data_IF_817104949303
#
_entry.id   IF_817104949303
#
_cell.length_a   1.000
_cell.length_b   1.000
_cell.length_c   1.000
_cell.angle_alpha   90.00
_cell.angle_beta   90.00
_cell.angle_gamma   90.00
#
_symmetry.space_group_name_H-M   'P 1'
#
loop_
_entity.id
_entity.type
_entity.pdbx_description
1 polymer ?
#
# COMPACT_ATOMS: atom_id res chain seq x y z
N UNK A 1 -4.52 -23.29 8.89
CA UNK A 1 -3.72 -22.13 8.87
C UNK A 1 -3.43 -22.53 10.45
N UNK A 2 -2.03 -22.25 10.46
CA UNK A 2 -1.39 -22.29 11.65
C UNK A 2 -1.55 -21.59 12.76
N UNK A 3 -1.69 -21.72 14.09
CA UNK A 3 -1.40 -20.42 15.21
C UNK A 3 -0.29 -19.29 15.29
N UNK A 4 0.71 -20.23 14.36
CA UNK A 4 1.85 -19.69 14.14
C UNK A 4 1.80 -18.10 13.05
N UNK A 5 0.84 -18.55 12.26
CA UNK A 5 0.62 -17.38 11.27
C UNK A 5 -0.12 -16.17 12.10
N UNK A 6 -1.29 -16.33 12.55
CA UNK A 6 -2.26 -15.19 13.26
C UNK A 6 -1.37 -14.19 13.34
N UNK A 7 -0.19 -13.78 14.20
CA UNK A 7 0.32 -13.01 14.55
C UNK A 7 0.47 -11.94 13.04
N UNK A 8 0.54 -12.32 12.09
CA UNK A 8 1.06 -11.91 10.88
C UNK A 8 -0.73 -10.83 9.89
N UNK A 9 -1.62 -12.04 10.16
CA UNK A 9 -2.63 -11.87 9.87
C UNK A 9 -3.37 -10.94 10.29
N UNK A 10 -3.17 -10.71 11.76
CA UNK A 10 -3.88 -9.74 12.84
C UNK A 10 -3.05 -8.37 12.38
N UNK A 11 -1.40 -8.39 12.29
CA UNK A 11 -0.88 -7.14 11.87
C UNK A 11 -1.47 -7.03 10.68
N UNK A 12 -1.41 -7.36 9.78
CA UNK A 12 -1.64 -6.78 8.40
C UNK A 12 -3.30 -6.86 8.18
N UNK A 13 -4.14 -7.14 9.10
CA UNK A 13 -5.42 -6.86 8.89
C UNK A 13 -5.94 -5.28 10.06
N UNK A 14 -4.87 -4.97 10.83
CA UNK A 14 -4.60 -4.05 11.95
C UNK A 14 -4.13 -2.54 10.99
N UNK A 15 -3.19 -2.98 10.40
CA UNK A 15 -2.16 -2.17 9.47
C UNK A 15 -3.28 -1.68 8.36
N UNK A 16 -4.22 -1.92 7.61
CA UNK A 16 -4.74 -2.08 6.42
C UNK A 16 -6.29 -1.33 7.02
N UNK A 17 -7.03 -1.45 8.13
CA UNK A 17 -7.70 -0.96 9.11
C UNK A 17 -7.53 0.58 9.03
N UNK A 18 -5.91 0.48 9.88
CA UNK A 18 -5.59 1.89 10.19
C UNK A 18 -5.29 2.72 8.88
N UNK A 19 -4.94 2.39 8.07
CA UNK A 19 -4.19 2.81 6.52
C UNK A 19 -5.58 3.29 6.19
N UNK A 20 -7.17 2.81 5.80
CA UNK A 20 -8.29 2.96 5.31
C UNK A 20 -8.71 3.87 6.21
N UNK A 21 -8.33 4.35 7.33
CA UNK A 21 -9.01 5.13 8.00
C UNK A 21 -8.08 6.54 7.93
N UNK A 22 -7.18 6.26 8.18
CA UNK A 22 -5.84 7.57 8.34
C UNK A 22 -6.08 8.03 6.47
N UNK A 23 -6.45 7.72 5.90
CA UNK A 23 -5.94 8.18 4.37
C UNK A 23 -7.09 9.11 4.24
N UNK A 24 -8.40 9.12 5.29
CA UNK A 24 -9.23 10.36 5.15
C UNK A 24 -8.89 11.78 6.02
N UNK A 25 -7.20 11.75 6.14
CA UNK A 25 -6.64 12.69 7.29
C UNK A 25 -5.74 13.27 6.81
N UNK A 26 -5.82 14.63 5.85
CA UNK A 26 -4.92 15.02 5.21
C UNK A 26 -3.95 15.07 5.89
N UNK A 27 -2.20 15.53 5.73
CA UNK A 27 -1.01 15.26 5.75
C UNK A 27 -0.34 16.16 4.97
N UNK A 28 -0.52 17.92 5.24
CA UNK A 28 0.08 18.65 3.82
C UNK A 28 -0.77 18.96 3.03
N UNK A 29 -0.03 19.54 1.49
CA UNK A 29 -0.89 19.24 0.34
C UNK A 29 -0.42 18.14 -0.54
N UNK A 30 0.23 17.04 0.14
CA UNK A 30 0.75 15.97 -0.81
C UNK A 30 -0.14 14.74 -0.59
N UNK A 31 0.27 14.63 0.84
CA UNK A 31 -0.23 13.10 1.61
C UNK A 31 -1.36 12.60 2.32
N UNK A 32 -1.25 12.28 2.49
CA UNK A 32 -2.71 11.38 4.21
C UNK A 32 -1.82 10.95 4.89
N UNK A 33 -1.93 10.67 6.33
CA UNK A 33 -1.52 10.19 7.43
C UNK A 33 -1.43 8.34 6.84
N UNK A 34 -2.68 8.35 5.91
CA UNK A 34 -2.39 6.66 5.11
C UNK A 34 -1.43 6.22 4.44
N UNK A 35 -0.54 7.16 3.99
CA UNK A 35 0.55 6.86 3.55
C UNK A 35 2.04 6.46 3.90
N UNK A 36 1.84 6.56 5.54
CA UNK A 36 2.39 6.94 6.70
C UNK A 36 2.63 5.09 7.33
N UNK A 37 1.40 4.57 7.19
CA UNK A 37 0.72 3.34 7.84
C UNK A 37 1.12 2.22 6.83
N UNK A 38 0.26 2.15 5.41
CA UNK A 38 0.15 1.68 4.42
C UNK A 38 1.49 0.70 4.25
N UNK A 39 2.66 1.17 4.02
CA UNK A 39 3.99 0.79 3.75
C UNK A 39 3.88 -0.42 4.49
N UNK A 40 3.71 -0.11 6.09
CA UNK A 40 4.16 -1.64 6.93
C UNK A 40 3.53 -2.55 6.49
N UNK A 41 2.45 -2.67 5.59
CA UNK A 41 1.91 -4.32 5.10
C UNK A 41 2.78 -4.88 4.31
N UNK A 42 4.03 -3.98 3.51
CA UNK A 42 5.05 -4.89 2.77
C UNK A 42 5.86 -5.07 3.87
N UNK A 43 5.98 -4.73 4.91
CA UNK A 43 7.15 -5.37 5.95
C UNK A 43 6.60 -6.53 6.69
N UNK A 44 5.48 -6.63 6.97
CA UNK A 44 4.67 -7.43 7.78
C UNK A 44 4.45 -8.66 6.67
N UNK A 45 4.70 -8.21 5.34
CA UNK A 45 4.49 -9.86 4.25
C UNK A 45 6.08 -9.95 3.71
N UNK A 46 7.12 -9.63 4.11
CA UNK A 46 8.36 -9.39 4.17
C UNK A 46 9.00 -10.44 5.28
N UNK A 47 8.44 -10.25 6.29
CA UNK A 47 8.38 -10.98 7.53
C UNK A 47 7.92 -12.40 7.60
N UNK A 48 6.90 -12.41 7.06
CA UNK A 48 6.03 -13.45 6.81
C UNK A 48 6.94 -14.46 5.76
N UNK A 49 7.35 -13.80 5.04
CA UNK A 49 7.94 -14.38 3.93
C UNK A 49 9.03 -15.08 4.35
N UNK A 50 9.89 -14.05 4.56
CA UNK A 50 11.34 -14.74 5.65
C UNK A 50 11.60 -15.44 6.66
N UNK A 51 10.66 -15.64 7.38
CA UNK A 51 10.38 -16.41 8.45
C UNK A 51 9.77 -17.93 8.10
N UNK A 52 8.15 -17.80 7.26
CA UNK A 52 7.56 -18.87 7.39
C UNK A 52 7.74 -19.20 5.85
N UNK A 53 7.84 -18.29 4.82
CA UNK A 53 7.97 -18.61 3.25
C UNK A 53 6.79 -17.88 2.67
N UNK A 54 6.70 -18.38 1.25
CA UNK A 54 6.06 -17.64 0.41
C UNK A 54 4.33 -17.86 0.70
N UNK A 55 4.16 -19.17 1.10
CA UNK A 55 2.89 -19.87 1.34
C UNK A 55 2.24 -18.76 2.10
N UNK A 56 2.80 -18.95 3.47
CA UNK A 56 1.74 -18.17 4.36
C UNK A 56 1.86 -16.66 3.90
N UNK A 57 3.08 -15.75 3.57
CA UNK A 57 3.01 -14.93 3.47
C UNK A 57 1.63 -14.34 2.20
N UNK A 58 1.39 -15.17 1.27
CA UNK A 58 0.12 -15.19 0.52
C UNK A 58 -1.08 -15.15 1.22
N UNK A 59 -1.35 -16.01 2.31
CA UNK A 59 -2.34 -16.37 2.99
C UNK A 59 -2.37 -14.68 4.24
N UNK A 60 -1.50 -13.89 4.55
CA UNK A 60 -1.76 -12.38 5.47
C UNK A 60 -1.93 -11.76 3.97
N UNK A 61 -1.43 -11.48 2.90
CA UNK A 61 -1.93 -10.63 1.69
C UNK A 61 -3.52 -10.56 1.60
N UNK A 62 -3.51 -12.34 1.20
CA UNK A 62 -5.12 -12.57 0.98
C UNK A 62 -5.99 -11.77 2.11
N UNK A 63 -5.51 -12.23 3.65
CA UNK A 63 -6.43 -11.25 4.78
C UNK A 63 -6.36 -10.05 4.59
N UNK A 64 -5.24 -9.16 4.47
CA UNK A 64 -5.19 -7.99 4.48
C UNK A 64 -6.41 -7.78 2.92
N UNK A 65 -6.19 -8.28 1.88
CA UNK A 65 -7.20 -7.95 1.06
C UNK A 65 -8.40 -7.78 1.08
N UNK A 66 -8.85 -9.14 2.11
CA UNK A 66 -10.24 -8.92 2.37
C UNK A 66 -10.76 -8.06 3.23
N UNK A 67 -9.85 -7.93 4.48
CA UNK A 67 -10.08 -6.60 5.13
C UNK A 67 -10.15 -5.19 4.44
N UNK A 68 -9.35 -5.19 3.45
CA UNK A 68 -9.79 -3.88 3.12
C UNK A 68 -10.65 -3.59 1.90
N UNK A 69 -11.09 -4.57 1.46
CA UNK A 69 -12.77 -4.62 0.51
C UNK A 69 -13.75 -4.75 1.29
N UNK A 70 -13.43 -5.04 2.71
CA UNK A 70 -14.93 -4.50 3.48
C UNK A 70 -14.54 -3.47 3.92
N UNK A 71 -13.52 -2.58 4.52
CA UNK A 71 -13.30 -1.40 4.40
C UNK A 71 -13.85 -0.47 3.09
N UNK A 72 -13.58 -0.35 2.24
CA UNK A 72 -13.64 0.24 0.79
C UNK A 72 -15.31 -0.32 0.79
N UNK A 73 -15.84 -1.13 1.05
CA UNK A 73 -17.62 -1.43 0.46
C UNK A 73 -18.43 -0.80 1.86
N UNK A 74 -17.49 -0.68 3.16
CA UNK A 74 -18.04 0.60 3.67
C UNK A 74 -17.77 1.63 3.37
N UNK A 75 -17.05 2.45 3.01
CA UNK A 75 -16.27 3.57 2.88
C UNK A 75 -17.20 3.88 1.87
N UNK A 76 -17.54 3.32 1.09
CA UNK A 76 -18.66 3.63 -0.26
C UNK A 76 -20.43 4.12 0.10
N UNK A 77 -20.41 3.67 1.51
CA UNK A 77 -21.42 3.58 2.24
C UNK A 77 -21.88 5.00 3.05
N UNK A 78 -20.78 5.62 3.81
CA UNK A 78 -20.21 6.72 4.41
C UNK A 78 -20.55 7.78 3.55
N UNK A 79 -21.27 8.63 4.03
CA UNK A 79 -21.52 10.32 3.08
C UNK A 79 -20.70 11.71 3.52
N UNK A 80 -20.03 11.80 3.48
CA UNK A 80 -19.17 12.96 3.74
C UNK A 80 -19.91 14.06 3.28
N UNK A 81 -19.97 15.25 3.73
CA UNK A 81 -20.27 16.40 3.36
C UNK A 81 -19.20 17.17 3.46
N UNK A 82 -19.40 17.78 1.89
CA UNK A 82 -18.49 19.34 1.17
C UNK A 82 -18.58 20.58 1.30
N UNK A 83 -18.79 21.83 1.03
CA UNK A 83 -19.16 22.97 0.98
C UNK A 83 -20.39 22.60 -0.28
N UNK A 84 -20.86 22.58 0.69
CA UNK A 84 -22.98 22.67 -0.58
C UNK A 84 -23.04 21.04 -1.51
N UNK A 85 -22.00 20.33 -1.23
CA UNK A 85 -22.55 18.60 -1.96
C UNK A 85 -22.01 17.79 -0.52
N UNK A 86 -22.66 16.55 -1.14
CA UNK A 86 -21.95 15.10 -0.63
C UNK A 86 -21.09 14.39 -1.53
N UNK A 87 -20.59 13.92 -0.63
CA UNK A 87 -19.72 12.72 -1.65
C UNK A 87 -19.18 11.53 -0.47
N UNK A 88 -19.37 10.04 -1.06
CA UNK A 88 -19.10 9.19 -0.51
C UNK A 88 -17.35 9.13 0.19
N UNK A 89 -17.14 8.51 0.98
CA UNK A 89 -15.85 8.63 1.81
C UNK A 89 -14.78 7.43 0.96
N UNK A 90 -15.36 6.74 0.08
CA UNK A 90 -14.39 6.33 -0.73
C UNK A 90 -15.20 5.92 -1.96
N UNK A 91 -14.66 6.58 -3.55
CA UNK A 91 -15.47 6.13 -4.66
C UNK A 91 -15.32 4.99 -5.09
N UNK A 92 -16.10 4.46 -5.86
CA UNK A 92 -15.80 2.91 -6.88
C UNK A 92 -14.67 2.75 -7.36
N UNK A 93 -13.98 3.97 -8.30
CA UNK A 93 -12.79 3.73 -8.72
C UNK A 93 -11.50 4.06 -7.66
N UNK A 94 -11.58 4.55 -6.39
CA UNK A 94 -10.86 4.03 -5.12
C UNK A 94 -10.45 3.32 -4.36
N UNK A 95 -11.66 2.54 -4.77
CA UNK A 95 -12.38 0.77 -4.09
C UNK A 95 -11.58 -0.15 -5.21
N UNK A 96 -11.56 -0.29 -6.52
CA UNK A 96 -11.26 -0.85 -7.17
C UNK A 96 -9.82 -0.63 -7.27
N UNK A 97 -9.24 0.50 -7.65
CA UNK A 97 -7.69 1.05 -7.32
C UNK A 97 -7.34 0.34 -6.39
N UNK A 98 -7.80 0.72 -5.33
CA UNK A 98 -6.79 0.00 -3.72
C UNK A 98 -6.62 -1.65 -3.63
N UNK A 99 -7.91 -1.64 -4.38
CA UNK A 99 -8.10 -3.38 -4.10
C UNK A 99 -6.89 -4.24 -5.32
N UNK A 100 -6.81 -3.53 -6.69
CA UNK A 100 -6.53 -4.20 -7.26
C UNK A 100 -4.82 -3.49 -7.12
N UNK A 101 -4.75 -2.50 -6.83
CA UNK A 101 -2.80 -2.40 -6.35
C UNK A 101 -2.99 -2.93 -5.34
N UNK A 102 -3.46 -2.97 -4.03
CA UNK A 102 -2.91 -3.71 -2.78
C UNK A 102 -2.41 -5.02 -3.38
N UNK A 103 -3.43 -6.16 -4.24
CA UNK A 103 -3.93 -7.38 -4.72
C UNK A 103 -2.34 -7.51 -5.71
N UNK A 104 -2.48 -7.03 -6.17
CA UNK A 104 -0.96 -7.22 -7.28
C UNK A 104 0.27 -6.55 -7.03
N UNK A 105 0.32 -5.94 -6.29
CA UNK A 105 2.00 -5.11 -5.75
C UNK A 105 2.54 -6.49 -4.51
N UNK A 106 1.64 -6.65 -3.50
CA UNK A 106 1.74 -7.58 -2.47
C UNK A 106 1.82 -9.17 -2.90
N UNK A 107 1.66 -9.45 -4.21
CA UNK A 107 1.83 -10.71 -4.56
C UNK A 107 3.10 -10.85 -5.26
N UNK A 108 3.37 -9.94 -6.18
CA UNK A 108 4.35 -9.56 -6.99
C UNK A 108 5.44 -9.46 -5.48
N UNK A 109 5.35 -8.45 -5.37
CA UNK A 109 6.59 -8.34 -3.41
C UNK A 109 6.74 -9.80 -3.06
N UNK A 110 5.72 -10.83 -2.73
CA UNK A 110 5.84 -12.12 -2.23
C UNK A 110 6.99 -12.53 -3.01
N UNK A 111 6.44 -12.89 -4.26
CA UNK A 111 7.37 -13.71 -5.72
C UNK A 111 8.51 -13.02 -6.27
N UNK A 112 9.15 -11.74 -5.88
CA UNK A 112 10.47 -11.30 -5.70
C UNK A 112 11.05 -11.19 -4.84
N UNK A 113 10.49 -11.30 -3.14
CA UNK A 113 11.43 -11.80 -2.14
C UNK A 113 11.99 -13.08 -2.70
N UNK A 114 10.91 -13.66 -2.46
CA UNK A 114 11.47 -15.91 -2.39
C UNK A 114 12.37 -15.31 -3.70
N UNK A 115 12.43 -15.12 -4.54
CA UNK A 115 13.81 -14.90 -5.21
C UNK A 115 15.02 -14.65 -5.34
N UNK A 116 15.14 -14.27 -4.02
CA UNK A 116 16.35 -13.11 -4.22
C UNK A 116 15.83 -13.21 -2.16
N UNK A 117 15.42 -14.63 -1.77
CA UNK A 117 15.36 -14.60 -0.01
C UNK A 117 16.84 -15.45 0.13
N UNK A 118 17.65 -16.15 -0.68
CA UNK A 118 18.82 -17.05 -0.42
C UNK A 118 19.88 -15.65 -0.30
N UNK A 119 19.71 -14.41 -1.08
CA UNK A 119 20.76 -13.70 -0.98
C UNK A 119 21.31 -12.89 0.42
N UNK A 120 21.91 -11.53 0.08
CA UNK A 120 22.28 -10.92 1.25
C UNK A 120 20.90 -10.05 2.24
N UNK A 121 20.48 -10.13 3.37
CA UNK A 121 19.39 -9.93 4.08
C UNK A 121 18.58 -8.78 3.56
N UNK A 122 19.19 -7.66 2.68
CA UNK A 122 18.63 -6.49 3.10
C UNK A 122 18.04 -6.69 1.34
N UNK A 123 18.63 -7.60 0.28
CA UNK A 123 18.17 -7.32 -0.92
C UNK A 123 16.74 -7.88 -1.31
N UNK A 124 16.53 -8.62 -0.85
CA UNK A 124 15.22 -9.43 -1.23
C UNK A 124 13.91 -7.88 -0.38
N UNK A 125 13.61 -7.62 0.58
CA UNK A 125 12.61 -6.96 0.92
C UNK A 125 13.16 -5.45 0.82
N UNK A 126 14.57 -5.01 0.02
CA UNK A 126 13.70 -3.84 -0.79
C UNK A 126 13.68 -3.38 -2.12
N UNK A 127 14.12 -5.09 -3.02
CA UNK A 127 14.00 -5.03 -3.92
C UNK A 127 12.58 -5.12 -4.32
N UNK A 128 12.20 -6.44 -3.36
CA UNK A 128 10.62 -6.29 -3.32
C UNK A 128 9.61 -5.38 -3.33
N UNK A 129 9.79 -4.92 -2.21
CA UNK A 129 9.03 -3.10 -1.67
C UNK A 129 9.47 -2.17 -2.46
N UNK A 130 10.52 -1.83 -3.44
CA UNK A 130 10.77 -1.35 -4.32
C UNK A 130 9.78 -1.31 -5.74
N UNK A 131 9.82 -2.73 -5.69
CA UNK A 131 8.95 -2.88 -7.24
C UNK A 131 7.53 -2.69 -6.95
N UNK A 132 7.03 -3.71 -5.55
CA UNK A 132 5.86 -3.67 -5.14
C UNK A 132 5.24 -2.17 -5.05
N UNK A 133 5.74 -1.34 -4.22
CA UNK A 133 5.18 0.16 -3.92
C UNK A 133 5.67 0.77 -5.23
N UNK A 134 6.14 0.18 -6.23
CA UNK A 134 5.94 1.07 -7.81
C UNK A 134 4.84 0.96 -7.91
N UNK A 135 4.59 -0.45 -7.97
CA UNK A 135 2.97 -0.83 -8.66
C UNK A 135 1.82 -0.49 -8.28
N UNK A 136 1.66 -0.79 -6.86
CA UNK A 136 0.94 0.05 -5.86
C UNK A 136 0.23 1.10 -6.41
N UNK A 137 1.43 2.69 -6.38
CA UNK A 137 1.62 3.85 -6.71
C UNK A 137 0.58 3.80 -8.21
N UNK A 138 1.39 3.06 -9.43
CA UNK A 138 1.54 3.50 -10.62
C UNK A 138 -0.29 2.70 -10.87
N UNK A 139 -0.31 1.92 -10.23
CA UNK A 139 -2.00 0.77 -10.44
C UNK A 139 -3.32 1.86 -9.45
N UNK A 140 -2.66 2.43 -8.15
CA UNK A 140 -4.01 3.21 -7.59
C UNK A 140 -4.05 4.29 -7.68
N UNK A 141 -3.10 5.21 -8.15
CA UNK A 141 -3.46 6.63 -8.27
C UNK A 141 -3.78 6.57 -10.34
N UNK A 142 -3.64 6.13 -11.57
CA UNK A 142 -4.29 5.54 -12.50
C UNK A 142 -5.79 5.52 -12.72
N UNK A 143 -6.04 4.36 -11.69
CA UNK A 143 -7.43 4.02 -11.73
C UNK A 143 -8.18 4.94 -10.86
N UNK A 144 -7.73 5.46 -9.84
CA UNK A 144 -8.99 6.37 -9.28
C UNK A 144 -9.01 7.51 -9.63
N UNK A 145 -7.82 8.14 -10.44
CA UNK A 145 -7.77 9.32 -10.65
C UNK A 145 -7.55 10.03 -12.27
N UNK A 146 -6.74 9.07 -12.88
CA UNK A 146 -6.87 9.33 -14.13
C UNK A 146 -8.30 9.82 -15.08
N UNK A 147 -8.39 10.96 -15.70
CA UNK A 147 -9.02 11.05 -16.80
C UNK A 147 -9.99 10.03 -17.79
N UNK A 148 -8.58 9.45 -18.28
CA UNK A 148 -8.65 7.91 -18.95
C UNK A 148 -9.55 6.85 -18.62
N UNK A 149 -9.95 6.59 -17.44
CA UNK A 149 -10.68 6.11 -16.88
C UNK A 149 -12.02 6.17 -16.22
N UNK A 150 -12.61 7.40 -16.44
CA UNK A 150 -13.97 8.14 -15.97
C UNK A 150 -15.09 7.18 -16.48
N UNK A 151 -15.19 6.12 -17.42
CA UNK A 151 -15.73 5.34 -17.75
C UNK A 151 -16.42 4.35 -16.72
N UNK A 152 -14.95 3.79 -15.95
CA UNK A 152 -15.99 2.98 -14.46
C UNK A 152 -16.02 3.42 -13.55
N UNK A 153 -16.95 4.76 -13.41
CA UNK A 153 -17.26 5.98 -12.31
C UNK A 153 -18.12 7.20 -12.74
N UNK A 154 -18.70 7.10 -13.75
CA UNK A 154 -19.00 8.32 -14.64
C UNK A 154 -19.54 9.46 -13.78
N UNK A 155 -19.83 9.45 -12.77
CA UNK A 155 -20.73 10.02 -12.10
C UNK A 155 -19.85 10.73 -10.50
N UNK A 156 -18.11 9.86 -10.75
CA UNK A 156 -17.52 10.68 -9.64
C UNK A 156 -16.31 11.34 -10.96
N UNK A 157 -16.81 12.99 -10.16
CA UNK A 157 -15.83 14.11 -10.32
C UNK A 157 -14.42 14.05 -9.98
N UNK A 158 -13.04 13.65 -11.04
CA UNK A 158 -11.87 13.75 -11.04
C UNK A 158 -11.31 15.13 -11.79
N UNK A 159 -12.09 16.19 -12.16
CA UNK A 159 -11.46 16.90 -12.16
C UNK A 159 -10.30 17.81 -11.80
N UNK A 160 -10.16 18.00 -10.68
CA UNK A 160 -9.61 18.68 -9.41
C UNK A 160 -8.19 18.01 -9.57
N UNK A 161 -8.26 16.69 -9.84
CA UNK A 161 -7.12 15.68 -9.58
C UNK A 161 -6.57 15.57 -11.61
N UNK A 162 -7.15 16.52 -11.96
CA UNK A 162 -6.41 16.14 -13.64
C UNK A 162 -6.08 17.63 -13.52
N UNK A 163 -6.52 19.01 -12.74
CA UNK A 163 -5.96 20.07 -13.00
C UNK A 163 -4.62 20.32 -13.23
N UNK A 164 -4.22 20.92 -13.99
CA UNK A 164 -2.89 20.65 -14.81
C UNK A 164 -2.00 22.10 -14.29
N UNK A 165 -1.07 21.65 -12.89
CA UNK A 165 -0.03 22.26 -12.10
C UNK A 165 1.46 21.85 -12.42
N UNK A 166 2.11 23.12 -12.04
CA UNK A 166 3.53 22.44 -11.71
C UNK A 166 3.90 21.25 -11.21
N UNK A 167 4.73 20.27 -11.82
CA UNK A 167 4.84 19.12 -10.85
C UNK A 167 5.90 19.27 -9.64
N UNK A 168 5.06 19.28 -8.64
CA UNK A 168 5.73 19.30 -7.47
C UNK A 168 5.83 20.41 -7.36
N UNK A 169 5.16 21.52 -7.63
CA UNK A 169 5.68 23.05 -7.29
C UNK A 169 6.21 23.51 -7.93
N UNK A 170 7.78 23.00 -8.46
CA UNK A 170 8.86 23.77 -8.91
C UNK A 170 9.01 22.84 -10.66
N UNK A 171 8.30 21.69 -11.41
CA UNK A 171 8.67 21.18 -12.29
C UNK A 171 8.01 21.37 -13.16
N UNK A 172 8.15 20.91 -14.70
CA UNK A 172 6.57 21.26 -16.09
C UNK A 172 5.70 21.03 -15.27
N UNK A 173 4.34 21.50 -16.15
CA UNK A 173 3.04 21.34 -15.82
C UNK A 173 2.72 19.68 -16.08
N UNK A 174 1.63 18.93 -15.20
CA UNK A 174 1.32 18.16 -15.12
C UNK A 174 0.34 17.65 -14.38
N UNK A 175 -0.97 16.91 -14.31
CA UNK A 175 -1.97 16.58 -13.66
C UNK A 175 -1.69 16.46 -12.20
N UNK A 176 -2.17 17.06 -11.96
CA UNK A 176 -2.23 16.87 -9.51
C UNK A 176 -2.15 15.74 -9.41
N UNK A 177 -2.86 14.78 -10.10
CA UNK A 177 -2.56 13.83 -9.04
C UNK A 177 -1.39 12.90 -9.84
N UNK A 178 -0.31 13.36 -10.68
CA UNK A 178 1.29 13.12 -10.90
C UNK A 178 1.94 13.47 -9.65
N UNK A 179 1.88 14.77 -9.52
CA UNK A 179 2.17 14.76 -7.96
C UNK A 179 2.41 14.08 -6.52
N UNK A 180 0.81 13.94 -6.42
CA UNK A 180 0.39 13.21 -5.38
C UNK A 180 0.58 11.40 -5.71
N UNK A 181 1.04 11.05 -6.64
CA UNK A 181 1.52 9.39 -6.66
C UNK A 181 2.83 10.20 -6.82
N UNK A 182 3.88 10.74 -6.96
CA UNK A 182 5.39 10.83 -6.91
C UNK A 182 5.15 11.49 -5.30
N UNK A 183 4.54 12.23 -4.42
CA UNK A 183 4.79 12.31 -3.40
C UNK A 183 4.30 10.74 -2.15
N UNK A 184 3.81 10.31 -2.62
CA UNK A 184 3.66 9.17 -2.17
C UNK A 184 4.05 7.84 -2.15
N UNK A 185 4.62 7.23 -3.13
CA UNK A 185 5.84 7.12 -3.98
C UNK A 185 6.99 7.07 -2.97
N UNK A 186 7.29 8.50 -2.69
CA UNK A 186 8.38 8.96 -2.21
C UNK A 186 8.64 8.38 -0.98
N UNK A 187 7.42 8.54 0.37
CA UNK A 187 7.44 8.26 0.89
C UNK A 187 7.62 6.34 1.69
N UNK A 188 7.08 5.95 0.45
CA UNK A 188 6.79 4.25 0.53
C UNK A 188 8.44 4.35 0.56
N UNK A 189 9.54 4.42 -0.18
CA UNK A 189 10.68 4.07 -0.49
C UNK A 189 11.01 4.95 0.62
N UNK A 190 10.94 5.80 1.60
CA UNK A 190 12.29 5.96 2.42
C UNK A 190 11.32 5.21 3.84
N UNK A 191 10.66 5.28 3.82
CA UNK A 191 9.74 4.20 5.18
C UNK A 191 10.30 2.86 4.37
N UNK A 192 10.24 2.38 3.11
CA UNK A 192 11.11 0.77 3.01
C UNK A 192 12.34 0.83 3.48
N UNK A 193 12.82 2.00 3.33
CA UNK A 193 15.04 1.79 3.80
C UNK A 193 14.88 2.03 5.56
N UNK A 194 14.10 2.74 5.84
CA UNK A 194 13.77 2.58 7.79
C UNK A 194 13.02 1.27 8.15
N UNK A 195 12.24 0.46 7.08
CA UNK A 195 11.99 -0.67 7.79
C UNK A 195 12.89 -1.46 7.74
N UNK A 196 14.05 -1.89 6.84
CA UNK A 196 15.02 -2.45 7.23
C UNK A 196 15.48 -3.05 8.74
N UNK A 197 15.61 -1.55 9.02
CA UNK A 197 15.81 -1.73 10.59
C UNK A 197 15.03 -2.81 11.63
N UNK A 198 13.84 -2.48 11.79
CA UNK A 198 13.14 -3.57 12.29
C UNK A 198 12.72 -5.34 11.51
N UNK A 199 13.08 -4.88 10.22
CA UNK A 199 13.01 -6.36 10.13
C UNK A 199 14.18 -7.43 10.24
N UNK A 200 15.25 -6.64 10.27
CA UNK A 200 16.34 -7.75 10.71
C UNK A 200 16.38 -7.90 11.83
N UNK A 201 16.02 -6.99 12.54
CA UNK A 201 15.87 -6.98 14.44
C UNK A 201 15.01 -8.12 14.63
N UNK A 202 14.02 -8.48 14.11
CA UNK A 202 12.97 -9.26 14.22
C UNK A 202 13.39 -10.55 13.83
N UNK A 203 14.14 -10.83 12.75
CA UNK A 203 14.60 -11.86 12.06
C UNK A 203 15.61 -12.48 12.28
N UNK A 204 16.28 -11.74 13.32
CA UNK A 204 17.37 -12.33 13.67
C UNK A 204 17.49 -12.64 15.10
N UNK A 205 16.07 -12.39 15.67
CA UNK A 205 15.23 -12.82 16.93
C UNK A 205 14.79 -14.66 16.48
N UNK A 206 14.28 -14.27 15.40
CA UNK A 206 13.27 -15.42 14.85
C UNK A 206 14.49 -16.82 14.71
N UNK A 207 15.52 -16.64 14.06
CA UNK A 207 16.30 -17.89 14.19
C UNK A 207 17.33 -17.76 14.96
N UNK A 208 17.67 -17.81 16.17
CA UNK A 208 18.59 -18.49 17.00
C UNK A 208 19.39 -19.64 16.99
N UNK A 209 18.74 -20.20 16.35
CA UNK A 209 19.40 -21.95 16.15
C UNK A 209 20.43 -22.45 15.46
N UNK A 210 20.52 -21.13 14.23
CA UNK A 210 21.20 -22.04 12.88
C UNK A 210 22.62 -20.98 13.16
N UNK A 211 23.17 -21.29 14.05
CA UNK A 211 24.63 -20.38 14.46
C UNK A 211 25.50 -21.56 14.86
N UNK A 212 25.05 -22.83 15.22
CA UNK A 212 25.77 -24.21 15.87
C UNK A 212 25.14 -25.26 15.30
N UNK A 213 25.86 -25.22 13.71
CA UNK A 213 26.52 -26.34 13.07
C UNK A 213 27.17 -25.96 12.56
#
# INVERSE_FOLDING_TARGET
MTRAHLPGILAMAAIVLASNILVQFLFGQWLTWGAFTYPLAFLVTDLMNRIYGPGPARQVVFAGFIVGVFCSLIGTQIMLQGDGFTYPAVTLRIAIGSGLAFLTAQLIDVAIFDRLRQGTWWRAPLASTLVGSTLDTALFFTIAFSSGLTWIEPANDVSWANEVLPFLNVGPVAPLWMSLAVADWMVKLSLALVALIPFRMIVSKARPEQKSA
#
